data_IF_581075484676
#
_entry.id   IF_581075484676
#
_cell.length_a   1.000
_cell.length_b   1.000
_cell.length_c   1.000
_cell.angle_alpha   90.00
_cell.angle_beta   90.00
_cell.angle_gamma   90.00
#
_symmetry.space_group_name_H-M   'P 1'
#
loop_
_entity.id
_entity.type
_entity.pdbx_description
1 polymer ?
#
# COMPACT_ATOMS: atom_id res chain seq x y z
N UNK A 1 -11.91 22.09 -4.82
CA UNK A 1 -11.79 20.41 -5.95
C UNK A 1 -10.61 19.71 -6.20
N UNK A 2 -9.89 20.76 -6.75
CA UNK A 2 -8.69 19.60 -7.46
C UNK A 2 -7.72 19.04 -6.06
N UNK A 3 -7.59 20.47 -5.22
CA UNK A 3 -6.63 19.36 -4.05
C UNK A 3 -7.18 19.12 -2.93
N UNK A 4 -8.83 18.82 -3.37
CA UNK A 4 -9.71 17.81 -2.51
C UNK A 4 -9.59 16.82 -3.38
N UNK A 5 -9.69 16.24 -4.39
CA UNK A 5 -9.01 15.29 -4.94
C UNK A 5 -7.92 14.44 -5.03
N UNK A 6 -6.38 15.38 -4.97
CA UNK A 6 -5.44 15.46 -4.30
C UNK A 6 -5.24 14.50 -3.32
N UNK A 7 -5.91 15.18 -2.20
CA UNK A 7 -5.95 14.18 -0.78
C UNK A 7 -6.58 12.99 -0.86
N UNK A 8 -7.72 12.81 -1.71
CA UNK A 8 -8.25 11.71 -1.41
C UNK A 8 -6.82 10.77 -2.24
N UNK A 9 -6.61 11.17 -3.41
CA UNK A 9 -5.55 10.09 -4.07
C UNK A 9 -4.53 9.69 -3.06
N UNK A 10 -3.78 10.97 -2.35
CA UNK A 10 -2.52 10.31 -1.35
C UNK A 10 -3.03 9.59 -0.51
N UNK A 11 -4.31 9.98 0.17
CA UNK A 11 -5.03 9.14 1.39
C UNK A 11 -5.61 7.48 0.91
N UNK A 12 -6.09 7.64 -0.25
CA UNK A 12 -5.87 5.75 -1.10
C UNK A 12 -4.72 5.07 -1.18
N UNK A 13 -3.53 5.92 -1.35
CA UNK A 13 -2.49 5.52 -2.18
C UNK A 13 -1.44 5.05 -1.36
N UNK A 14 -1.34 6.23 -0.01
CA UNK A 14 -0.38 6.16 0.91
C UNK A 14 -0.73 5.91 1.95
N UNK A 15 -2.39 5.83 2.70
CA UNK A 15 -2.70 5.24 3.79
C UNK A 15 -3.25 3.67 3.47
N UNK A 16 -4.44 3.62 2.96
CA UNK A 16 -4.90 2.51 2.55
C UNK A 16 -4.04 1.52 1.54
N UNK A 17 -3.83 1.61 0.38
CA UNK A 17 -2.63 0.60 -0.64
C UNK A 17 -1.44 0.24 0.53
N UNK A 18 -0.94 0.97 1.52
CA UNK A 18 0.12 0.73 2.03
C UNK A 18 -0.18 -0.14 3.16
N UNK A 19 -1.56 -0.09 4.01
CA UNK A 19 -1.70 -0.81 4.53
C UNK A 19 -2.27 -2.30 4.37
N UNK A 20 -2.62 -2.45 2.99
CA UNK A 20 -2.85 -3.51 2.33
C UNK A 20 -1.28 -3.90 1.87
N UNK A 21 -0.41 -3.38 1.92
CA UNK A 21 1.32 -3.87 2.09
C UNK A 21 1.64 -4.54 3.06
N UNK A 22 1.49 -3.98 4.40
CA UNK A 22 1.51 -4.86 5.58
C UNK A 22 0.96 -5.72 5.97
N UNK A 23 -0.66 -5.64 5.38
CA UNK A 23 -1.10 -6.70 5.73
C UNK A 23 -0.59 -7.90 5.17
N UNK A 24 -0.39 -7.85 3.91
CA UNK A 24 0.13 -8.67 3.13
C UNK A 24 1.59 -9.47 3.70
N UNK A 25 2.62 -8.51 4.36
CA UNK A 25 3.75 -8.95 4.44
C UNK A 25 3.29 -10.08 5.79
N UNK A 26 2.29 -9.29 6.93
CA UNK A 26 1.93 -9.73 7.95
C UNK A 26 1.40 -11.49 7.90
N UNK A 27 0.81 -11.51 6.84
CA UNK A 27 -0.22 -12.87 6.40
C UNK A 27 0.79 -13.67 6.06
N UNK A 28 2.25 -13.24 5.18
CA UNK A 28 3.13 -14.16 4.49
C UNK A 28 3.90 -14.88 5.76
N UNK A 29 4.47 -13.46 6.67
CA UNK A 29 5.28 -14.08 8.34
C UNK A 29 4.20 -15.31 8.76
N UNK A 30 3.02 -14.98 9.34
CA UNK A 30 2.40 -15.96 10.08
C UNK A 30 2.32 -17.30 9.33
N UNK A 31 1.86 -17.32 7.64
CA UNK A 31 1.90 -18.18 7.02
C UNK A 31 3.54 -19.30 7.18
N UNK A 32 4.47 -18.27 7.16
CA UNK A 32 5.85 -19.05 7.19
C UNK A 32 6.28 -20.01 8.33
N UNK A 33 5.92 -19.32 9.41
CA UNK A 33 5.97 -19.57 11.23
C UNK A 33 4.90 -20.87 11.11
N UNK A 34 3.46 -20.60 11.00
CA UNK A 34 2.75 -21.62 11.52
C UNK A 34 2.37 -22.98 10.67
N UNK A 35 2.95 -22.56 9.18
CA UNK A 35 2.89 -23.83 7.77
C UNK A 35 1.31 -23.74 7.77
N UNK A 36 -0.02 -23.22 8.60
CA UNK A 36 -0.87 -23.10 8.01
C UNK A 36 -1.12 -23.33 6.78
N UNK A 37 -2.52 -23.38 5.78
CA UNK A 37 -2.28 -22.85 4.29
C UNK A 37 -3.01 -21.84 4.47
N UNK A 38 -4.37 -21.32 5.69
CA UNK A 38 -4.46 -19.83 5.36
C UNK A 38 -4.84 -19.93 6.57
N UNK A 39 -4.86 -18.19 6.90
CA UNK A 39 -5.56 -17.47 8.50
C UNK A 39 -7.38 -18.18 8.44
N UNK A 40 -7.87 -17.35 7.36
CA UNK A 40 -8.65 -17.54 7.18
C UNK A 40 -8.96 -17.18 5.39
N UNK A 41 -9.46 -17.72 4.68
CA UNK A 41 -9.72 -17.99 3.14
C UNK A 41 -10.51 -16.79 2.52
N UNK A 42 -11.57 -17.05 3.19
CA UNK A 42 -12.73 -16.00 2.73
C UNK A 42 -12.48 -14.24 3.57
N UNK A 43 -11.70 -14.27 4.47
CA UNK A 43 -11.42 -13.00 4.95
C UNK A 43 -9.99 -12.20 4.11
N UNK A 44 -9.35 -13.30 3.60
CA UNK A 44 -8.10 -13.31 2.52
C UNK A 44 -8.42 -12.41 1.60
N UNK A 45 -9.44 -13.06 0.66
CA UNK A 45 -10.21 -12.99 -0.48
C UNK A 45 -10.44 -11.77 -0.17
N UNK A 46 -11.44 -11.18 0.16
CA UNK A 46 -12.28 -10.10 0.73
C UNK A 46 -10.96 -8.51 0.76
N UNK A 47 -9.97 -8.80 1.71
CA UNK A 47 -8.96 -8.14 1.90
C UNK A 47 -7.82 -8.09 0.10
N UNK A 48 -8.33 -8.95 -0.68
CA UNK A 48 -7.38 -8.65 -2.55
C UNK A 48 -8.03 -7.98 -3.13
N UNK A 49 -9.74 -8.16 -2.52
CA UNK A 49 -10.85 -7.72 -3.42
C UNK A 49 -11.30 -5.95 -3.19
N UNK A 50 -10.99 -5.90 -1.90
CA UNK A 50 -10.35 -4.20 -1.19
C UNK A 50 -9.71 -3.53 -1.97
N UNK A 51 -8.13 -4.20 -1.71
CA UNK A 51 -7.24 -3.72 -2.48
C UNK A 51 -7.33 -4.14 -4.00
N UNK A 52 -8.12 -4.67 -4.72
CA UNK A 52 -8.73 -4.28 -5.80
C UNK A 52 -9.58 -3.11 -6.57
N UNK A 53 -10.36 -3.28 -5.57
CA UNK A 53 -11.09 -1.74 -5.72
C UNK A 53 -10.26 -0.28 -5.53
N UNK A 54 -9.63 -0.49 -4.25
CA UNK A 54 -8.44 0.54 -4.07
C UNK A 54 -7.69 1.34 -4.98
N UNK A 55 -7.13 0.25 -5.61
CA UNK A 55 -6.37 0.62 -7.26
C UNK A 55 -7.27 1.42 -8.52
N UNK A 56 -8.35 0.65 -8.60
CA UNK A 56 -9.53 1.18 -9.48
C UNK A 56 -9.60 2.28 -9.29
N UNK A 57 -9.93 2.83 -7.94
CA UNK A 57 -10.35 4.12 -7.59
C UNK A 57 -9.12 5.16 -7.62
N UNK A 58 -7.84 4.37 -7.29
CA UNK A 58 -6.90 5.40 -7.27
C UNK A 58 -6.70 5.73 -9.22
N UNK A 59 -6.70 4.97 -10.03
CA UNK A 59 -6.62 5.12 -11.01
C UNK A 59 -8.07 5.94 -11.49
N UNK A 60 -9.18 6.39 -11.28
CA UNK A 60 -10.05 6.89 -11.82
C UNK A 60 -10.14 7.89 -11.02
N UNK A 61 -9.49 8.34 -10.01
CA UNK A 61 -9.50 10.00 -9.25
C UNK A 61 -8.04 10.60 -10.06
N UNK A 62 -7.14 9.72 -10.42
CA UNK A 62 -5.50 10.30 -11.47
C UNK A 62 -6.09 10.46 -12.55
N UNK A 63 -7.53 9.66 -13.14
CA UNK A 63 -7.59 10.56 -14.66
C UNK A 63 -8.33 11.80 -14.28
N UNK A 64 -9.11 11.94 -13.64
CA UNK A 64 -9.87 12.67 -13.40
C UNK A 64 -9.37 14.36 -12.89
N UNK A 65 -8.21 14.00 -12.31
CA UNK A 65 -7.03 14.89 -12.12
C UNK A 65 -6.53 15.58 -13.62
N UNK A 66 -5.92 14.27 -13.90
CA UNK A 66 -5.48 14.58 -15.44
C UNK A 66 -6.01 14.91 -16.74
N UNK A 67 -7.36 14.89 -16.65
CA UNK A 67 -8.23 15.60 -17.53
C UNK A 67 -8.39 17.03 -16.64
N UNK A 68 -8.14 17.45 -15.84
CA UNK A 68 -8.61 18.71 -15.31
C UNK A 68 -7.38 19.99 -15.04
N UNK A 69 -6.56 19.47 -14.58
CA UNK A 69 -5.16 20.37 -14.44
C UNK A 69 -3.82 19.10 -15.78
N UNK A 70 -3.21 20.48 -16.32
CA UNK A 70 -2.65 19.89 -17.36
C UNK A 70 -0.87 19.55 -16.94
N UNK A 71 -0.66 20.57 -15.86
CA UNK A 71 0.61 20.23 -14.93
C UNK A 71 0.71 18.97 -14.31
N UNK A 72 -0.40 18.23 -14.79
CA UNK A 72 0.01 16.47 -14.11
C UNK A 72 0.55 15.42 -15.12
N UNK A 73 1.11 16.05 -16.06
CA UNK A 73 0.79 15.44 -17.33
C UNK A 73 2.30 14.34 -17.95
N UNK A 74 3.40 14.12 -17.31
CA UNK A 74 4.63 13.36 -17.36
C UNK A 74 5.02 12.50 -16.75
N UNK A 75 5.94 13.13 -15.66
CA UNK A 75 6.23 12.80 -14.71
C UNK A 75 5.80 11.95 -13.54
N UNK A 76 4.29 12.29 -13.35
CA UNK A 76 3.15 11.54 -12.51
C UNK A 76 2.62 10.25 -13.18
N UNK A 77 3.27 10.47 -14.43
CA UNK A 77 1.92 9.62 -15.44
C UNK A 77 2.31 7.77 -14.94
N UNK A 78 3.59 7.58 -14.77
CA UNK A 78 4.12 6.44 -14.80
C UNK A 78 3.70 5.41 -13.29
N UNK A 79 3.35 6.17 -12.17
CA UNK A 79 3.48 5.42 -11.01
C UNK A 79 2.02 5.27 -10.43
N UNK A 80 1.04 6.31 -11.24
CA UNK A 80 -0.74 5.43 -11.33
C UNK A 80 -0.54 4.53 -11.83
N UNK A 81 -0.12 4.49 -13.62
CA UNK A 81 -0.06 3.22 -14.46
C UNK A 81 0.17 1.62 -13.98
N UNK A 82 1.37 2.15 -13.03
CA UNK A 82 2.02 0.98 -12.23
C UNK A 82 0.67 0.61 -11.44
N UNK A 83 0.50 0.99 -10.34
CA UNK A 83 -0.70 1.14 -9.20
C UNK A 83 -2.14 0.45 -9.94
N UNK A 84 -2.69 0.95 -11.07
CA UNK A 84 -3.46 0.43 -11.94
C UNK A 84 -3.09 -0.58 -12.43
N UNK A 85 -2.05 -0.90 -13.21
CA UNK A 85 -2.06 -2.26 -13.48
C UNK A 85 -1.65 -3.58 -12.47
N UNK A 86 -0.79 -3.53 -11.41
CA UNK A 86 -0.65 -3.76 -9.86
C UNK A 86 -2.43 -4.43 -9.64
N UNK A 87 -2.97 -3.43 -9.49
CA UNK A 87 -4.26 -3.53 -9.18
C UNK A 87 -4.95 -5.04 -10.12
N UNK A 88 -4.95 -4.50 -11.13
CA UNK A 88 -5.79 -5.13 -11.91
C UNK A 88 -4.89 -6.72 -11.77
N UNK A 89 -3.89 -6.83 -11.78
CA UNK A 89 -3.40 -8.20 -11.87
C UNK A 89 -3.57 -9.09 -10.32
N UNK A 90 -3.59 -8.41 -9.73
CA UNK A 90 -4.24 -8.97 -8.30
C UNK A 90 -5.67 -9.22 -8.44
N UNK A 91 -6.40 -8.68 -8.82
CA UNK A 91 -7.74 -8.86 -9.43
C UNK A 91 -7.80 -10.59 -9.98
N UNK A 92 -6.71 -10.87 -10.86
CA UNK A 92 -6.81 -11.81 -11.37
C UNK A 92 -6.74 -13.46 -10.72
N UNK A 93 -7.24 -14.63 -10.94
CA UNK A 93 -7.63 -15.46 -10.02
C UNK A 93 -6.53 -16.21 -10.31
N UNK A 94 -5.42 -16.33 -11.40
CA UNK A 94 -4.01 -16.96 -11.25
C UNK A 94 -2.99 -16.22 -10.12
N UNK A 95 -3.14 -14.55 -10.52
CA UNK A 95 -2.40 -13.96 -9.42
C UNK A 95 -2.41 -14.23 -7.74
N UNK A 96 -4.07 -14.20 -7.80
CA UNK A 96 -4.60 -14.50 -6.00
C UNK A 96 -4.60 -15.45 -5.43
N UNK A 97 -4.14 -16.79 -6.47
CA UNK A 97 -3.88 -17.65 -6.26
C UNK A 97 -2.51 -17.42 -5.11
N UNK A 98 -1.42 -17.24 -5.78
CA UNK A 98 0.13 -16.96 -5.53
C UNK A 98 0.30 -15.93 -3.95
N UNK A 99 1.23 -16.60 -2.92
CA UNK A 99 1.23 -15.92 -1.96
C UNK A 99 2.66 -14.98 -2.51
N UNK A 100 3.66 -15.49 -3.31
CA UNK A 100 4.54 -14.97 -3.37
C UNK A 100 4.43 -13.86 -4.37
N UNK A 101 3.57 -13.52 -5.52
CA UNK A 101 3.13 -12.89 -6.25
C UNK A 101 2.19 -11.53 -5.30
N UNK A 102 1.74 -12.06 -4.72
CA UNK A 102 0.97 -10.86 -3.58
C UNK A 102 1.65 -10.37 -3.28
N UNK A 103 2.92 -10.68 -2.49
CA UNK A 103 4.18 -9.98 -1.26
C UNK A 103 4.77 -9.48 -2.46
N UNK A 104 5.35 -9.66 -3.72
CA UNK A 104 5.98 -8.91 -4.61
C UNK A 104 4.91 -7.84 -4.76
N UNK A 105 4.12 -7.67 -5.53
CA UNK A 105 2.89 -6.63 -5.87
C UNK A 105 2.54 -5.63 -4.22
N UNK A 106 2.39 -6.22 -3.50
CA UNK A 106 2.13 -5.25 -1.70
C UNK A 106 3.55 -4.66 -2.01
N UNK A 107 4.62 -5.23 -2.33
CA UNK A 107 6.09 -4.16 -1.46
C UNK A 107 6.56 -3.22 -3.47
N UNK A 108 5.81 -3.93 -4.02
CA UNK A 108 5.87 -2.55 -5.05
C UNK A 108 5.17 -1.45 -5.48
N UNK A 109 3.70 -1.48 -4.46
CA UNK A 109 2.53 -0.45 -4.29
C UNK A 109 3.40 0.39 -2.71
N UNK A 110 4.40 -0.47 -2.03
CA UNK A 110 4.91 0.67 -0.81
C UNK A 110 6.04 1.38 -1.48
N UNK A 111 6.95 0.48 -2.59
CA UNK A 111 8.37 0.88 -3.22
C UNK A 111 7.77 2.15 -4.49
N UNK A 112 7.30 3.43 -4.02
CA UNK A 112 7.21 4.56 -4.87
C UNK A 112 8.33 4.72 -5.81
N UNK A 113 8.08 5.10 -6.57
CA UNK A 113 9.26 5.69 -7.51
C UNK A 113 10.14 6.55 -6.78
N UNK A 114 9.51 7.53 -6.24
CA UNK A 114 10.09 8.97 -5.08
C UNK A 114 10.71 7.69 -4.18
N UNK A 115 10.27 6.77 -3.35
CA UNK A 115 11.16 6.33 -2.56
C UNK A 115 12.18 5.17 -3.12
N UNK A 116 12.27 4.62 -4.39
CA UNK A 116 12.82 3.94 -4.61
C UNK A 116 14.18 4.89 -5.05
N UNK A 117 14.11 6.02 -5.87
CA UNK A 117 14.92 7.01 -5.89
C UNK A 117 15.48 7.59 -4.50
N UNK A 118 14.74 7.81 -3.48
CA UNK A 118 15.76 8.21 -2.12
C UNK A 118 16.06 6.89 -1.92
N UNK A 119 15.85 5.58 -1.93
CA UNK A 119 16.71 4.51 -1.48
C UNK A 119 18.01 4.34 -2.38
N UNK A 120 18.04 4.66 -3.01
CA UNK A 120 18.99 4.23 -4.56
C UNK A 120 19.94 5.62 -4.42
N UNK A 121 19.62 6.73 -3.83
CA UNK A 121 20.28 8.13 -3.75
C UNK A 121 21.02 7.69 -2.34
N UNK A 122 20.18 7.27 -1.37
CA UNK A 122 20.75 7.19 0.11
C UNK A 122 22.35 5.82 0.04
N UNK A 123 21.80 5.00 -0.93
CA UNK A 123 23.24 3.31 -0.72
C UNK A 123 24.32 4.33 -2.11
N UNK A 124 23.88 5.02 -2.90
CA UNK A 124 24.70 5.84 -3.90
C UNK A 124 25.51 6.88 -3.45
N UNK A 125 24.93 7.72 -2.37
CA UNK A 125 25.73 8.72 -1.82
C UNK A 125 26.28 8.58 -0.26
N UNK A 126 27.57 8.17 -0.78
CA UNK A 126 28.45 8.03 0.66
C UNK A 126 28.77 9.50 0.65
N UNK A 127 27.48 10.28 1.64
CA UNK A 127 27.84 11.31 2.14
C UNK A 127 27.23 11.51 3.42
N UNK A 128 27.46 10.80 4.41
CA UNK A 128 27.46 10.78 5.72
C UNK A 128 28.50 11.56 6.34
N UNK A 129 28.34 12.95 6.56
CA UNK A 129 29.38 14.03 7.33
C UNK A 129 29.80 12.73 8.52
N UNK A 130 31.19 13.15 8.92
CA UNK A 130 31.31 12.18 9.87
C UNK A 130 31.18 12.90 11.33
N UNK A 131 29.76 13.69 11.16
CA UNK A 131 29.63 14.67 12.41
C UNK A 131 28.14 14.38 13.02
N UNK A 132 27.23 12.88 12.33
CA UNK A 132 26.11 12.58 13.20
C UNK A 132 26.87 12.17 14.33
N UNK A 133 27.44 12.22 14.94
CA UNK A 133 27.92 11.75 16.53
C UNK A 133 26.85 12.28 17.48
N UNK A 134 26.10 11.49 18.21
CA UNK A 134 25.78 11.45 19.58
C UNK A 134 25.12 11.71 19.93
N UNK A 135 24.31 13.02 19.67
CA UNK A 135 23.34 14.00 20.30
C UNK A 135 21.77 13.47 20.00
N UNK A 136 21.52 12.85 19.07
CA UNK A 136 20.11 12.59 18.79
C UNK A 136 19.24 11.49 18.97
N UNK A 137 19.87 10.67 20.24
CA UNK A 137 19.17 9.75 20.90
C UNK A 137 18.08 9.24 21.22
N UNK A 138 17.29 10.36 22.04
CA UNK A 138 16.59 10.80 22.83
C UNK A 138 14.93 10.95 21.24
N UNK A 139 15.65 11.99 20.29
CA UNK A 139 14.88 12.17 19.17
C UNK A 139 14.68 11.50 18.20
N UNK A 140 15.47 10.27 17.66
CA UNK A 140 15.30 9.24 17.22
C UNK A 140 14.44 8.20 17.62
N UNK A 141 14.30 7.57 19.23
CA UNK A 141 13.38 6.93 19.85
C UNK A 141 11.97 7.46 19.72
N UNK A 142 11.70 8.52 19.60
CA UNK A 142 10.25 9.50 19.22
C UNK A 142 10.20 9.19 17.63
N UNK A 143 10.93 9.35 16.80
CA UNK A 143 10.56 9.48 15.49
C UNK A 143 10.20 7.61 14.81
N UNK A 144 11.29 6.75 15.40
CA UNK A 144 10.76 5.63 15.44
C UNK A 144 9.47 5.20 15.61
N UNK A 145 9.14 5.50 17.13
CA UNK A 145 8.19 5.31 17.74
C UNK A 145 6.75 5.77 16.42
N UNK A 146 7.01 7.30 16.21
CA UNK A 146 5.91 7.49 15.63
C UNK A 146 5.72 6.80 14.07
N UNK A 147 6.82 6.34 13.63
CA UNK A 147 7.12 5.81 12.23
C UNK A 147 5.94 4.13 12.56
N UNK A 148 6.26 3.41 13.51
CA UNK A 148 5.99 2.24 13.84
C UNK A 148 4.45 2.45 14.06
N UNK A 149 3.88 3.57 14.95
CA UNK A 149 2.58 3.71 15.33
C UNK A 149 1.42 4.03 13.60
N UNK A 150 2.43 4.94 13.10
CA UNK A 150 1.64 5.36 11.39
C UNK A 150 1.93 4.33 10.99
N UNK A 151 2.76 3.42 11.09
CA UNK A 151 2.31 1.38 10.42
C UNK A 151 1.44 1.01 11.03
N UNK A 152 1.00 1.13 11.93
CA UNK A 152 -0.06 0.33 12.63
C UNK A 152 -1.44 0.88 12.33
N UNK A 153 -1.21 2.11 12.19
CA UNK A 153 -2.43 2.61 12.00
C UNK A 153 -3.17 2.51 10.50
N UNK A 154 -2.30 2.84 9.43
CA UNK A 154 -2.45 1.90 8.45
C UNK A 154 -3.11 0.89 8.20
N UNK A 155 -2.16 -0.52 9.04
CA UNK A 155 -2.66 -1.55 8.91
C UNK A 155 -4.38 -1.82 9.98
N UNK A 156 -4.28 -1.14 10.40
CA UNK A 156 -5.66 -1.24 11.22
C UNK A 156 -6.44 -0.34 10.68
N UNK A 157 -6.66 0.53 9.70
CA UNK A 157 -7.57 1.19 8.84
C UNK A 157 -7.98 0.11 7.42
N UNK A 158 -6.78 -0.16 7.15
CA UNK A 158 -6.77 -1.30 6.11
C UNK A 158 -7.89 -2.80 6.24
N UNK A 159 -7.28 -3.70 7.97
CA UNK A 159 -8.34 -4.31 8.35
C UNK A 159 -9.61 -4.37 8.48
N UNK A 160 -9.51 -3.23 8.98
CA UNK A 160 -11.00 -2.70 9.28
C UNK A 160 -12.01 -2.61 8.51
N UNK A 161 -11.48 -1.63 6.92
CA UNK A 161 -12.17 -1.60 5.83
C UNK A 161 -12.18 -2.86 5.33
N UNK A 162 -11.31 -3.68 5.40
CA UNK A 162 -11.26 -5.02 4.37
C UNK A 162 -12.36 -6.37 5.49
N UNK A 163 -12.58 -5.60 6.84
CA UNK A 163 -13.87 -6.67 7.78
C UNK A 163 -14.99 -6.03 7.19
N UNK A 164 -15.30 -4.77 7.14
CA UNK A 164 -16.54 -4.37 6.96
C UNK A 164 -17.03 -5.02 5.11
N UNK A 165 -15.97 -4.72 4.32
CA UNK A 165 -16.33 -5.33 2.81
C UNK A 165 -16.73 -6.75 3.37
N UNK A 166 -15.75 -7.71 4.11
CA UNK A 166 -16.40 -9.08 4.34
C UNK A 166 -17.27 -9.63 4.75
N UNK A 167 -17.64 -8.32 5.69
CA UNK A 167 -19.57 -8.49 6.53
C UNK A 167 -20.46 -8.03 5.10
N UNK A 168 -20.13 -6.97 4.38
CA UNK A 168 -20.78 -6.77 3.83
C UNK A 168 -21.08 -8.07 2.07
N UNK A 169 -20.48 -8.59 2.20
CA UNK A 169 -20.53 -9.67 0.99
C UNK A 169 -20.98 -10.87 1.55
N UNK A 170 -20.69 -11.26 3.16
CA UNK A 170 -21.38 -12.29 3.38
C UNK A 170 -23.00 -12.18 3.51
N UNK A 171 -23.75 -11.05 4.01
CA UNK A 171 -25.04 -10.32 4.13
C UNK A 171 -25.35 -10.70 2.69
N UNK A 172 -24.61 -10.14 1.57
CA UNK A 172 -25.55 -10.26 0.27
C UNK A 172 -25.27 -11.60 -0.37
N UNK A 173 -24.37 -12.67 0.05
CA UNK A 173 -24.45 -14.48 -0.58
C UNK A 173 -25.33 -14.55 0.36
N UNK A 174 -25.94 -14.30 1.77
CA UNK A 174 -27.34 -15.43 2.36
C UNK A 174 -28.61 -14.70 2.13
N UNK A 175 -28.76 -14.09 1.47
CA UNK A 175 -29.80 -13.56 0.73
C UNK A 175 -29.64 -14.75 -0.70
#
# INVERSE_FOLDING_TARGET
MIESLIEILKFISNDLIIGFGIYAVLNFSIRLITRKKRLNAAFDNAAIDVAFILGLLTGLTWLILTFTNTDFRLTFLIQPLIWIGLSLMLGLNKFKSNLIVRLLFSLSFVLTFERLVILITYFHRDYLPNTWSTNDLLDESLRTTLIVLGLALKLILFTTLSALYFLFKKKLNNN
#
